data_IF_284784289022
#
_entry.id   IF_284784289022
#
_cell.length_a   1.000
_cell.length_b   1.000
_cell.length_c   1.000
_cell.angle_alpha   90.00
_cell.angle_beta   90.00
_cell.angle_gamma   90.00
#
_symmetry.space_group_name_H-M   'P 1'
#
loop_
_entity.id
_entity.type
_entity.pdbx_description
1 polymer ?
#
# COMPACT_ATOMS: atom_id res chain seq x y z
N UNK A 1 -32.32 -4.53 31.60
CA UNK A 1 -31.51 -5.66 30.69
C UNK A 1 -30.61 -5.12 29.53
N UNK A 2 -29.40 -4.75 29.99
CA UNK A 2 -28.38 -4.30 29.11
C UNK A 2 -28.20 -5.74 27.89
N UNK A 3 -28.20 -6.01 26.78
CA UNK A 3 -27.80 -6.96 25.92
C UNK A 3 -27.15 -6.13 25.04
N UNK A 4 -25.79 -6.47 24.70
CA UNK A 4 -24.71 -6.54 23.61
C UNK A 4 -25.03 -6.28 22.11
N UNK A 5 -24.87 -4.98 21.63
CA UNK A 5 -24.37 -4.81 20.55
C UNK A 5 -23.66 -4.01 20.12
N UNK A 6 -22.34 -4.63 20.38
CA UNK A 6 -20.85 -3.33 20.34
C UNK A 6 -19.59 -3.51 19.67
N UNK A 7 -20.11 -4.56 18.56
CA UNK A 7 -18.99 -5.17 17.74
C UNK A 7 -19.00 -4.58 16.61
N UNK A 8 -19.72 -3.52 15.96
CA UNK A 8 -20.23 -3.58 14.35
C UNK A 8 -18.84 -2.34 14.21
N UNK A 9 -18.29 -1.49 14.70
CA UNK A 9 -17.68 -0.51 14.58
C UNK A 9 -16.29 -0.16 14.62
N UNK A 10 -15.43 -1.04 15.12
CA UNK A 10 -14.05 -0.81 15.64
C UNK A 10 -13.60 -1.23 13.86
N UNK A 11 -12.47 -0.14 13.72
CA UNK A 11 -11.51 -0.37 12.87
C UNK A 11 -10.30 -1.10 13.00
N UNK A 12 -10.97 -2.15 11.70
CA UNK A 12 -10.55 -3.58 11.78
C UNK A 12 -8.37 -3.49 11.88
N UNK A 13 -8.05 -3.90 13.18
CA UNK A 13 -7.04 -4.12 13.44
C UNK A 13 -5.94 -5.21 11.91
N UNK A 14 -4.87 -4.31 11.83
CA UNK A 14 -3.74 -4.80 10.75
C UNK A 14 -4.05 -6.75 11.01
N UNK A 15 -3.95 -7.21 9.90
CA UNK A 15 -4.21 -8.72 10.01
C UNK A 15 -2.44 -9.03 10.28
N UNK A 16 -1.94 -10.11 11.29
CA UNK A 16 -0.77 -10.60 11.91
C UNK A 16 0.18 -10.97 10.43
N UNK A 17 0.23 -10.95 9.23
CA UNK A 17 0.62 -11.20 8.03
C UNK A 17 0.17 -10.46 6.92
N UNK A 18 1.20 -9.20 7.29
CA UNK A 18 1.33 -8.67 5.70
C UNK A 18 2.20 -8.58 4.25
N UNK A 19 1.43 -8.59 3.29
CA UNK A 19 2.46 -9.06 1.95
C UNK A 19 3.03 -7.11 1.83
N UNK A 20 4.00 -6.83 0.76
CA UNK A 20 4.00 -5.65 0.33
C UNK A 20 4.08 -6.23 -1.46
N UNK A 21 3.04 -5.55 -2.14
CA UNK A 21 2.68 -5.87 -3.45
C UNK A 21 2.91 -4.35 -4.01
N UNK A 22 3.71 -5.06 -5.34
CA UNK A 22 3.91 -3.66 -6.36
C UNK A 22 3.00 -3.99 -7.65
N UNK A 23 2.27 -5.24 -7.94
CA UNK A 23 1.33 -5.69 -8.92
C UNK A 23 0.43 -6.42 -8.71
N UNK A 24 -0.54 -7.01 -9.79
CA UNK A 24 -1.36 -8.09 -9.43
C UNK A 24 -0.37 -9.57 -9.26
N UNK A 25 0.94 -9.82 -10.04
CA UNK A 25 1.31 -11.43 -10.10
C UNK A 25 1.78 -10.99 -8.18
N UNK A 26 2.56 -10.32 -7.95
CA UNK A 26 2.61 -10.22 -6.56
C UNK A 26 1.39 -10.39 -5.48
N UNK A 27 0.62 -9.62 -5.42
CA UNK A 27 -1.00 -9.95 -5.19
C UNK A 27 -1.35 -11.33 -5.19
N UNK A 28 -1.33 -12.34 -6.60
CA UNK A 28 -1.85 -13.33 -6.99
C UNK A 28 -1.03 -14.64 -6.40
N UNK A 29 0.38 -13.97 -6.29
CA UNK A 29 1.31 -15.45 -5.42
C UNK A 29 0.71 -15.34 -3.98
N UNK A 30 1.03 -14.07 -3.38
CA UNK A 30 0.83 -14.41 -2.24
C UNK A 30 -0.69 -15.36 -1.84
N UNK A 31 -1.84 -14.72 -2.23
CA UNK A 31 -2.91 -15.51 -2.67
C UNK A 31 -2.95 -17.00 -2.72
N UNK A 32 -1.98 -17.27 -3.68
CA UNK A 32 -1.81 -19.16 -3.97
C UNK A 32 -1.00 -19.42 -3.03
N UNK A 33 0.56 -18.85 -2.71
CA UNK A 33 0.75 -19.61 -1.58
C UNK A 33 -0.41 -19.46 -0.44
N UNK A 34 -1.33 -18.34 0.27
CA UNK A 34 -2.28 -18.80 1.46
C UNK A 34 -2.76 -19.72 1.20
N UNK A 35 -3.23 -20.23 0.34
CA UNK A 35 -4.51 -21.41 0.30
C UNK A 35 -3.55 -22.84 0.37
N UNK A 36 -2.63 -22.44 0.35
CA UNK A 36 -1.53 -24.00 0.80
C UNK A 36 -1.62 -23.80 2.42
N UNK A 37 -1.70 -23.17 3.29
CA UNK A 37 -1.84 -22.97 4.75
C UNK A 37 -3.29 -22.69 5.33
N UNK A 38 -3.57 -23.98 5.69
CA UNK A 38 -4.86 -24.12 7.19
C UNK A 38 -4.98 -22.74 7.97
N UNK A 39 -6.12 -22.07 7.33
CA UNK A 39 -6.49 -21.56 8.51
C UNK A 39 -6.11 -19.85 7.88
N UNK A 40 -5.92 -19.43 6.49
CA UNK A 40 -5.21 -18.19 6.28
C UNK A 40 -6.35 -17.86 5.36
N UNK A 41 -7.57 -18.81 5.08
CA UNK A 41 -8.74 -18.07 4.34
C UNK A 41 -10.07 -19.17 4.97
N UNK A 42 -10.95 -18.23 5.40
CA UNK A 42 -11.82 -18.40 6.26
C UNK A 42 -13.57 -18.03 5.87
N UNK A 43 -14.24 -18.59 5.07
CA UNK A 43 -15.13 -18.01 4.53
C UNK A 43 -14.29 -17.28 2.96
N UNK A 44 -15.26 -15.69 3.01
CA UNK A 44 -15.23 -14.73 1.88
C UNK A 44 -13.44 -13.91 2.57
N UNK A 45 -12.98 -14.24 3.30
CA UNK A 45 -11.91 -13.63 4.20
C UNK A 45 -10.61 -14.17 3.93
N UNK A 46 -9.86 -13.00 4.08
CA UNK A 46 -8.20 -13.75 4.22
C UNK A 46 -7.63 -13.03 5.44
N UNK A 47 -6.95 -13.96 6.41
CA UNK A 47 -6.08 -13.82 7.58
C UNK A 47 -4.74 -12.83 7.43
N UNK A 48 -4.41 -12.29 6.03
CA UNK A 48 -3.78 -11.54 5.60
C UNK A 48 -3.97 -10.69 4.83
N UNK A 49 -3.45 -9.62 4.73
CA UNK A 49 -3.12 -8.49 3.80
C UNK A 49 -2.32 -7.59 3.19
N UNK A 50 -3.00 -6.34 2.22
CA UNK A 50 -1.74 -6.04 1.56
C UNK A 50 -0.96 -4.49 1.75
N UNK A 51 -0.10 -4.46 1.64
CA UNK A 51 0.52 -3.00 1.57
C UNK A 51 1.12 -2.48 0.75
N UNK A 52 0.80 -1.60 -0.09
CA UNK A 52 1.57 -0.74 -0.56
C UNK A 52 3.35 -0.95 -1.26
N UNK A 53 4.09 -0.79 -2.23
CA UNK A 53 5.26 -0.34 -1.42
C UNK A 53 5.43 1.62 -1.27
N UNK A 54 7.08 0.90 -0.48
CA UNK A 54 6.61 2.29 0.07
C UNK A 54 6.83 4.28 -0.82
N UNK A 55 5.50 4.53 -0.04
CA UNK A 55 5.39 5.77 -1.06
C UNK A 55 4.72 5.92 -2.14
N UNK A 56 3.83 4.83 -2.47
CA UNK A 56 2.91 4.36 -3.73
C UNK A 56 1.87 5.27 -4.04
N UNK A 57 1.64 6.09 -2.97
CA UNK A 57 0.76 6.98 -2.99
C UNK A 57 1.17 8.46 -4.21
N UNK A 58 2.72 8.70 -4.29
CA UNK A 58 3.15 9.60 -4.86
C UNK A 58 3.59 9.25 -6.43
N UNK A 59 3.70 7.96 -6.60
CA UNK A 59 4.02 7.94 -8.12
C UNK A 59 3.06 6.85 -8.59
N UNK A 60 2.27 6.38 -7.86
CA UNK A 60 1.21 5.29 -8.79
C UNK A 60 0.10 6.12 -8.55
N UNK A 61 -0.14 6.33 -7.22
CA UNK A 61 -1.65 7.36 -6.69
C UNK A 61 -2.45 5.84 -6.06
N UNK A 62 -3.50 6.66 -5.84
CA UNK A 62 -4.54 5.70 -4.57
C UNK A 62 -5.47 5.34 -5.99
N UNK A 63 -5.82 5.49 -6.89
CA UNK A 63 -6.43 5.14 -7.84
C UNK A 63 -6.16 3.89 -9.06
N UNK A 64 -4.51 3.95 -8.43
CA UNK A 64 -3.92 2.82 -9.08
C UNK A 64 -3.73 1.56 -8.30
N UNK A 65 -4.05 1.68 -6.70
CA UNK A 65 -4.09 0.86 -5.51
C UNK A 65 -5.17 0.28 -5.46
N UNK A 66 -6.25 1.24 -5.20
CA UNK A 66 -8.30 0.71 -5.54
C UNK A 66 -7.85 -0.13 -6.59
N UNK A 67 -7.49 0.04 -7.50
CA UNK A 67 -7.89 -0.52 -8.79
C UNK A 67 -7.60 -2.40 -9.06
N UNK A 68 -6.14 -2.13 -8.17
CA UNK A 68 -5.39 -3.35 -8.06
C UNK A 68 -5.58 -4.12 -7.41
N UNK A 69 -6.23 -3.70 -6.29
CA UNK A 69 -7.24 -4.21 -4.92
C UNK A 69 -8.70 -4.55 -5.43
N UNK A 70 -9.12 -4.10 -6.29
CA UNK A 70 -10.56 -4.53 -6.57
C UNK A 70 -10.37 -5.75 -8.18
N UNK A 71 -9.48 -6.06 -8.72
CA UNK A 71 -8.39 -6.92 -9.16
C UNK A 71 -8.44 -8.31 -8.99
N UNK A 72 -7.79 -7.61 -7.69
CA UNK A 72 -7.57 -8.91 -6.82
C UNK A 72 -8.78 -9.46 -5.90
N UNK A 73 -9.70 -8.81 -5.84
CA UNK A 73 -10.65 -9.49 -4.82
C UNK A 73 -11.70 -10.14 -5.80
N UNK A 74 -11.62 -9.36 -7.05
CA UNK A 74 -12.73 -9.69 -8.22
C UNK A 74 -12.05 -11.44 -8.34
N UNK A 75 -11.18 -11.23 -8.48
CA UNK A 75 -10.26 -12.86 -9.50
C UNK A 75 -10.08 -14.07 -8.16
N UNK A 76 -10.27 -13.40 -6.66
CA UNK A 76 -10.11 -14.29 -5.87
C UNK A 76 -11.57 -14.66 -5.01
N UNK A 77 -12.41 -14.22 -5.11
CA UNK A 77 -13.43 -13.72 -4.01
C UNK A 77 -13.35 -13.65 -3.26
N UNK A 78 -12.41 -13.07 -2.72
CA UNK A 78 -12.13 -12.99 -1.35
C UNK A 78 -12.02 -11.31 -0.90
N UNK A 79 -12.62 -10.84 0.55
CA UNK A 79 -11.84 -9.25 0.77
C UNK A 79 -10.94 -9.26 1.07
N UNK A 80 -9.76 -8.10 1.27
CA UNK A 80 -8.52 -8.49 1.92
C UNK A 80 -8.89 -7.23 2.84
N UNK A 81 -7.89 -7.54 3.49
CA UNK A 81 -7.05 -5.74 4.82
C UNK A 81 -6.04 -5.28 3.95
N UNK A 82 -5.81 -4.17 3.17
CA UNK A 82 -5.44 -3.24 2.58
C UNK A 82 -4.72 -2.02 2.63
N UNK A 83 -3.73 -1.61 2.57
CA UNK A 83 -2.96 -0.30 3.28
C UNK A 83 -2.65 0.25 1.76
N UNK A 84 -2.54 1.62 1.67
CA UNK A 84 -1.86 2.89 0.80
C UNK A 84 -0.73 3.50 1.60
N UNK A 85 0.67 3.02 1.25
CA UNK A 85 1.76 4.33 1.69
C UNK A 85 1.92 5.38 1.11
N UNK A 86 1.75 6.35 2.11
CA UNK A 86 1.14 7.79 1.54
C UNK A 86 2.75 8.49 2.08
N UNK A 87 3.69 7.75 2.09
CA UNK A 87 5.12 8.53 2.65
C UNK A 87 4.88 9.94 3.52
N UNK A 88 5.69 10.77 3.70
CA UNK A 88 5.40 11.90 4.30
C UNK A 88 4.32 13.10 3.85
N UNK A 89 3.67 12.99 2.98
CA UNK A 89 2.51 13.72 2.43
C UNK A 89 1.22 13.37 2.88
N UNK A 90 1.05 14.65 3.83
CA UNK A 90 -0.53 14.94 4.08
C UNK A 90 -1.30 14.99 2.78
N UNK A 91 -1.31 15.47 1.87
CA UNK A 91 -2.16 15.46 0.74
C UNK A 91 -2.36 14.25 0.10
N UNK A 92 -1.18 13.33 -0.04
CA UNK A 92 -1.40 12.06 -0.61
C UNK A 92 -2.40 10.99 0.21
N UNK A 93 -2.30 11.30 1.62
CA UNK A 93 -3.42 10.23 2.66
C UNK A 93 -5.17 10.92 2.38
N UNK A 94 -4.71 12.56 2.93
CA UNK A 94 -6.45 12.91 2.45
C UNK A 94 -6.95 12.67 1.28
N UNK A 95 -6.24 12.95 0.00
CA UNK A 95 -6.74 12.32 -1.37
C UNK A 95 -7.16 10.92 -1.25
N UNK A 96 -6.27 10.16 -0.87
CA UNK A 96 -6.56 8.36 -0.45
C UNK A 96 -8.15 8.25 0.19
N UNK A 97 -8.30 8.89 0.97
CA UNK A 97 -9.34 8.41 2.30
C UNK A 97 -10.20 9.24 1.01
N UNK A 98 -10.17 10.09 0.20
CA UNK A 98 -11.37 10.66 0.00
C UNK A 98 -12.01 9.82 -1.41
N UNK A 99 -10.91 9.02 -2.00
CA UNK A 99 -11.19 7.90 -2.98
C UNK A 99 -11.59 6.73 -2.61
N UNK A 100 -11.86 6.82 -0.92
CA UNK A 100 -12.13 5.43 -0.06
C UNK A 100 -11.46 4.60 0.26
N UNK A 101 -10.24 5.16 0.18
CA UNK A 101 -8.81 4.21 0.80
C UNK A 101 -9.20 4.10 2.30
N UNK A 102 -9.45 3.03 3.02
CA UNK A 102 -9.60 2.96 4.62
C UNK A 102 -8.82 2.77 5.37
N UNK A 103 -7.41 2.21 4.37
CA UNK A 103 -6.06 2.44 5.39
C UNK A 103 -5.43 2.35 4.85
N UNK A 104 -4.19 3.67 5.30
CA UNK A 104 -3.07 4.27 5.00
C UNK A 104 -1.61 4.28 5.78
N UNK A 105 -0.88 4.42 5.77
CA UNK A 105 0.69 4.64 6.38
C UNK A 105 0.82 6.31 6.04
N UNK A 106 0.83 6.92 7.07
CA UNK A 106 1.32 8.61 6.67
C UNK A 106 2.69 8.46 8.10
N UNK A 107 4.12 9.15 7.50
CA UNK A 107 4.76 9.69 8.10
C UNK A 107 5.02 11.22 8.03
N UNK A 108 4.35 11.92 9.15
CA UNK A 108 3.99 13.09 9.20
C UNK A 108 4.32 14.11 10.70
N UNK A 109 4.62 14.90 10.51
CA UNK A 109 4.64 15.74 11.58
C UNK A 109 3.52 15.34 12.73
N UNK A 110 3.53 15.57 14.01
CA UNK A 110 2.22 15.08 14.78
C UNK A 110 1.13 15.49 14.73
N UNK A 111 1.26 17.46 14.20
CA UNK A 111 0.05 18.05 13.89
C UNK A 111 -0.64 17.50 12.23
N UNK A 112 0.11 17.00 11.58
CA UNK A 112 0.04 16.93 10.31
C UNK A 112 -1.19 15.46 10.01
N UNK A 113 -0.07 14.56 11.14
CA UNK A 113 -0.65 13.07 11.14
C UNK A 113 -2.05 12.94 11.99
N UNK A 114 -2.21 13.79 13.30
CA UNK A 114 -3.45 14.24 14.30
C UNK A 114 -4.60 14.56 13.36
N UNK A 115 -4.44 15.88 12.23
CA UNK A 115 -5.38 16.40 11.57
C UNK A 115 -5.65 14.81 10.52
N UNK A 116 -4.69 14.29 10.11
CA UNK A 116 -5.31 13.33 8.93
C UNK A 116 -5.51 12.07 9.84
N UNK A 117 -5.34 11.74 10.74
CA UNK A 117 -5.84 10.62 11.91
C UNK A 117 -7.28 10.85 11.66
N UNK A 118 -7.86 11.87 12.46
CA UNK A 118 -8.93 12.60 12.43
C UNK A 118 -10.15 12.17 11.32
N UNK A 119 -9.70 12.70 10.02
CA UNK A 119 -10.07 11.99 8.92
C UNK A 119 -10.55 10.96 8.54
N UNK A 120 -9.54 9.60 8.49
CA UNK A 120 -9.42 8.70 8.47
C UNK A 120 -10.64 7.46 9.27
N UNK A 121 -10.76 8.22 10.61
CA UNK A 121 -11.47 7.62 11.68
C UNK A 121 -13.03 7.95 11.83
N UNK A 122 -13.22 9.30 11.04
CA UNK A 122 -14.25 9.96 10.83
C UNK A 122 -15.44 9.09 9.48
N UNK A 123 -14.26 8.07 8.65
CA UNK A 123 -14.47 7.23 7.29
C UNK A 123 -14.29 5.70 7.75
N UNK A 124 -14.13 5.96 9.47
CA UNK A 124 -14.25 4.30 9.72
C UNK A 124 -12.62 3.55 9.13
N UNK A 125 -12.00 4.65 8.78
CA UNK A 125 -10.31 4.06 8.17
C UNK A 125 -9.65 3.91 9.48
N UNK A 126 -8.23 3.95 9.05
CA UNK A 126 -7.08 3.52 10.02
C UNK A 126 -5.54 4.31 9.15
N UNK A 127 -5.38 5.24 10.18
CA UNK A 127 -4.13 5.80 9.61
C UNK A 127 -2.68 5.35 10.54
N UNK A 128 -2.09 4.85 9.91
CA UNK A 128 -0.98 4.29 10.61
C UNK A 128 0.37 5.10 10.36
N UNK A 129 0.72 5.54 11.69
CA UNK A 129 2.14 6.57 12.08
C UNK A 129 3.36 6.19 11.63
N UNK A 130 3.48 4.55 11.19
CA UNK A 130 4.67 3.66 10.47
C UNK A 130 4.52 2.78 9.84
N UNK A 131 5.45 2.45 8.78
CA UNK A 131 4.91 1.32 7.84
C UNK A 131 5.38 -0.26 8.39
N UNK A 132 4.04 -0.78 8.89
CA UNK A 132 4.00 -1.99 9.67
C UNK A 132 4.80 -3.17 8.71
N UNK A 133 5.68 -4.31 9.61
CA UNK A 133 6.51 -5.50 9.00
C UNK A 133 5.67 -5.97 7.95
N UNK A 134 6.09 -6.32 6.62
CA UNK A 134 5.38 -6.84 6.08
C UNK A 134 6.23 -7.80 4.64
N UNK A 135 5.95 -8.82 4.63
CA UNK A 135 6.63 -9.53 3.49
C UNK A 135 6.57 -8.96 2.16
N UNK A 136 8.11 -8.73 1.18
CA UNK A 136 8.11 -8.21 0.02
C UNK A 136 8.28 -9.73 -1.02
N UNK A 137 6.87 -10.11 -1.53
CA UNK A 137 7.69 -11.13 -2.67
C UNK A 137 8.41 -9.96 -3.50
N UNK A 138 9.41 -10.50 -3.31
CA UNK A 138 10.32 -10.02 -4.70
C UNK A 138 10.36 -11.03 -5.59
N UNK A 139 9.89 -10.78 -6.31
CA UNK A 139 10.55 -11.95 -7.64
C UNK A 139 11.63 -12.02 -7.63
N UNK A 140 12.23 -13.06 -7.58
CA UNK A 140 13.13 -13.38 -8.39
C UNK A 140 12.98 -13.36 -9.73
N UNK A 141 13.81 -12.25 -10.35
CA UNK A 141 13.54 -12.01 -11.74
C UNK A 141 12.57 -11.53 -12.04
N UNK A 142 13.17 -9.58 -12.43
CA UNK A 142 13.35 -8.89 -13.45
C UNK A 142 13.18 -7.56 -12.99
N UNK A 143 14.25 -7.28 -12.66
CA UNK A 143 14.67 -5.82 -12.44
C UNK A 143 14.09 -4.42 -13.32
N UNK A 144 13.31 -4.82 -14.54
CA UNK A 144 13.25 -4.01 -15.96
C UNK A 144 11.51 -4.02 -16.07
N UNK A 145 10.61 -5.20 -15.51
CA UNK A 145 9.12 -5.70 -16.26
C UNK A 145 8.05 -4.72 -15.06
N UNK A 146 8.63 -4.03 -13.62
CA UNK A 146 7.81 -3.79 -12.80
C UNK A 146 7.90 -2.30 -13.20
N UNK A 147 7.05 -1.38 -13.40
CA UNK A 147 7.06 0.45 -13.15
C UNK A 147 7.73 0.52 -12.07
N UNK A 148 7.34 -0.03 -10.76
CA UNK A 148 7.41 0.05 -10.03
C UNK A 148 8.51 -0.02 -9.31
N UNK A 149 9.73 -1.60 -9.64
CA UNK A 149 10.76 -1.97 -9.80
C UNK A 149 11.64 -0.41 -9.86
N UNK A 150 11.39 -0.51 -11.08
CA UNK A 150 11.99 0.90 -12.05
C UNK A 150 12.03 2.44 -11.41
N UNK A 151 10.74 2.72 -10.47
CA UNK A 151 10.67 3.93 -9.31
C UNK A 151 11.48 3.56 -8.00
N UNK A 152 11.20 2.52 -7.97
CA UNK A 152 12.36 1.97 -6.44
C UNK A 152 13.72 1.96 -7.07
N UNK A 153 14.29 1.58 -7.84
CA UNK A 153 15.32 1.67 -8.47
C UNK A 153 16.05 3.41 -8.42
N UNK A 154 15.54 3.95 -8.52
CA UNK A 154 15.81 5.04 -8.96
C UNK A 154 16.04 6.13 -7.67
N UNK A 155 14.90 6.03 -7.09
CA UNK A 155 15.02 6.83 -5.38
C UNK A 155 16.31 6.28 -4.92
N UNK A 156 16.17 5.10 -4.54
CA UNK A 156 17.30 4.51 -3.96
C UNK A 156 19.03 4.72 -4.45
N UNK A 157 19.11 4.81 -5.57
CA UNK A 157 20.22 5.83 -6.16
C UNK A 157 20.30 7.13 -5.81
N UNK A 158 19.48 7.91 -5.86
CA UNK A 158 19.36 8.97 -5.48
C UNK A 158 20.07 9.67 -3.85
N UNK A 159 19.63 8.60 -2.91
CA UNK A 159 20.00 8.63 -1.36
C UNK A 159 21.12 8.51 -1.09
N UNK A 160 21.80 8.02 -1.79
CA UNK A 160 23.50 7.25 -1.53
C UNK A 160 24.51 8.67 -1.58
N UNK A 161 25.25 9.25 -0.95
CA UNK A 161 25.55 10.19 -0.91
C UNK A 161 26.99 10.17 -2.13
N UNK A 162 27.50 9.45 -1.96
CA UNK A 162 28.75 9.20 -3.18
C UNK A 162 28.12 8.79 -4.61
N UNK A 163 26.79 8.76 -5.28
CA UNK A 163 26.45 8.39 -6.41
C UNK A 163 25.86 9.72 -6.66
N UNK A 164 26.85 11.12 -6.75
CA UNK A 164 27.11 11.27 -8.16
C UNK A 164 27.61 11.19 -9.24
N UNK A 165 26.66 10.50 -9.95
CA UNK A 165 26.42 10.41 -11.39
C UNK A 165 26.23 11.61 -11.89
N UNK A 166 27.40 12.05 -12.91
CA UNK A 166 26.38 13.19 -14.05
C UNK A 166 25.23 12.59 -14.51
N UNK A 167 24.45 13.70 -14.72
CA UNK A 167 23.12 13.76 -15.11
C UNK A 167 23.18 13.50 -16.11
N UNK A 168 22.69 12.43 -16.89
CA UNK A 168 22.75 11.72 -18.33
C UNK A 168 21.93 11.98 -19.18
N UNK A 169 20.94 12.60 -18.62
CA UNK A 169 19.52 13.06 -19.12
C UNK A 169 20.00 13.93 -20.20
N UNK A 170 20.25 13.38 -21.44
CA UNK A 170 20.59 13.38 -22.72
C UNK A 170 19.20 14.63 -22.56
N UNK A 171 19.22 16.04 -22.55
CA UNK A 171 18.35 17.25 -23.08
C UNK A 171 18.64 16.75 -24.81
N UNK A 172 17.35 15.88 -24.93
CA UNK A 172 16.96 15.95 -26.05
C UNK A 172 16.82 17.31 -26.39
N UNK A 173 17.47 18.35 -27.25
CA UNK A 173 17.53 19.73 -27.63
C UNK A 173 16.67 19.52 -28.94
N UNK A 174 15.67 19.54 -28.52
CA UNK A 174 14.35 19.95 -29.57
C UNK A 174 14.84 21.26 -29.89
N UNK A 175 15.02 21.61 -31.68
CA UNK A 175 15.26 22.38 -32.45
C UNK A 175 15.66 22.01 -33.96
N UNK A 176 14.91 22.80 -34.52
CA UNK A 176 13.81 23.46 -35.08
C UNK A 176 12.80 22.27 -35.87
#
# INVERSE_FOLDING_TARGET
>A
MLTKNASFFLPKLPPDKLFTIDGYESGMAAYRAARKVEGMIEGASARFGFLSAPGAAGFMGAGWWLALIAALEDSTGLAFWHALDCGGSAAYALGAVRMGQKHAVLQASAAQFNAIKAVYTQEFGMLLSARPPSFHLIPSLCHTSSLVGYFTDGYCQSSDPENKLPDTRQKKDCYP
#
